data_IF_531784449655
#
_entry.id   IF_531784449655
#
_cell.length_a   1.000
_cell.length_b   1.000
_cell.length_c   1.000
_cell.angle_alpha   90.00
_cell.angle_beta   90.00
_cell.angle_gamma   90.00
#
_symmetry.space_group_name_H-M   'P 1'
#
loop_
_entity.id
_entity.type
_entity.pdbx_description
1 polymer ?
#
# COMPACT_ATOMS: atom_id res chain seq x y z
N UNK A 1 -3.48 -0.70 17.96
CA UNK A 1 -2.98 -1.95 18.04
C UNK A 1 -1.77 -2.30 17.25
N UNK A 2 -0.51 -3.24 17.76
CA UNK A 2 0.40 -3.12 16.54
C UNK A 2 0.18 -4.82 15.92
N UNK A 3 0.59 -5.22 14.92
CA UNK A 3 -0.02 -6.22 14.22
C UNK A 3 0.95 -6.86 13.85
N UNK A 4 0.90 -8.78 13.31
CA UNK A 4 1.45 -9.24 12.71
C UNK A 4 1.93 -8.97 11.39
N UNK A 5 2.60 -8.28 10.73
CA UNK A 5 2.79 -8.38 8.94
C UNK A 5 3.40 -9.29 8.49
N UNK A 6 2.97 -10.36 7.86
CA UNK A 6 3.52 -11.61 7.03
C UNK A 6 3.40 -11.52 5.58
N UNK A 7 4.54 -11.32 4.96
CA UNK A 7 4.21 -11.36 3.41
C UNK A 7 5.14 -13.00 3.05
N UNK A 8 5.08 -13.22 1.70
CA UNK A 8 5.47 -14.26 1.13
C UNK A 8 5.28 -13.73 -0.65
N UNK A 9 6.66 -14.15 -1.26
CA UNK A 9 6.49 -14.25 -2.71
C UNK A 9 5.79 -15.55 -3.51
N UNK A 10 4.78 -15.52 -4.36
CA UNK A 10 4.51 -16.36 -5.55
C UNK A 10 4.26 -16.34 -6.81
N UNK A 11 3.79 -16.83 -7.73
CA UNK A 11 3.58 -16.58 -8.96
C UNK A 11 2.55 -15.66 -8.95
N UNK A 12 1.72 -15.48 -9.70
CA UNK A 12 0.39 -15.11 -9.84
C UNK A 12 -0.58 -15.48 -9.78
N UNK A 13 -0.34 -17.04 -10.23
CA UNK A 13 -1.43 -18.12 -10.73
C UNK A 13 -1.61 -18.33 -9.22
N UNK A 14 -0.70 -18.51 -8.25
CA UNK A 14 -1.17 -19.15 -7.01
C UNK A 14 -1.64 -18.23 -5.85
N UNK A 15 -1.35 -16.56 -6.03
CA UNK A 15 -1.64 -15.72 -5.01
C UNK A 15 -2.91 -15.72 -4.67
N UNK A 16 -4.05 -15.83 -5.88
CA UNK A 16 -5.55 -16.34 -4.75
C UNK A 16 -5.67 -16.98 -3.83
N UNK A 17 -5.07 -18.65 -3.94
CA UNK A 17 -4.71 -19.51 -3.27
C UNK A 17 -4.46 -19.39 -1.97
N UNK A 18 -3.68 -18.92 -2.13
CA UNK A 18 -2.75 -18.63 -0.69
C UNK A 18 -2.60 -17.53 0.32
N UNK A 19 -3.73 -16.07 -0.64
CA UNK A 19 -4.70 -15.42 0.00
C UNK A 19 -5.52 -16.04 0.71
N UNK A 20 -6.41 -16.92 0.17
CA UNK A 20 -7.68 -17.44 0.44
C UNK A 20 -7.37 -18.01 2.19
N UNK A 21 -5.84 -19.03 1.65
CA UNK A 21 -5.26 -19.49 3.03
C UNK A 21 -5.20 -18.88 4.02
N UNK A 22 -4.58 -17.70 4.25
CA UNK A 22 -4.02 -16.33 4.80
C UNK A 22 -5.30 -15.89 5.72
N UNK A 23 -6.27 -15.74 5.05
CA UNK A 23 -7.64 -15.03 5.37
C UNK A 23 -8.16 -16.82 6.38
N UNK A 24 -8.23 -17.64 5.68
CA UNK A 24 -9.15 -18.88 6.69
C UNK A 24 -7.88 -19.00 7.93
N UNK A 25 -6.55 -18.86 8.06
CA UNK A 25 -5.61 -19.00 9.05
C UNK A 25 -5.77 -17.64 9.90
N UNK A 26 -6.78 -16.99 9.30
CA UNK A 26 -7.17 -15.47 10.72
C UNK A 26 -6.92 -13.95 10.05
N UNK A 27 -6.63 -14.07 9.22
CA UNK A 27 -5.76 -12.95 8.37
C UNK A 27 -7.40 -11.96 8.29
N UNK A 28 -6.61 -10.61 8.64
CA UNK A 28 -7.39 -9.66 9.41
C UNK A 28 -7.52 -8.98 7.52
N UNK A 29 -6.60 -8.73 7.14
CA UNK A 29 -6.41 -7.85 5.30
C UNK A 29 -5.42 -8.71 4.37
N UNK A 30 -5.37 -9.02 3.55
CA UNK A 30 -4.46 -9.30 2.69
C UNK A 30 -4.64 -8.80 1.28
N UNK A 31 -3.27 -8.32 0.96
CA UNK A 31 -2.61 -7.03 0.05
C UNK A 31 -2.03 -7.72 -0.76
N UNK A 32 -2.17 -7.21 -2.08
CA UNK A 32 -1.88 -7.64 -2.99
C UNK A 32 -0.40 -6.78 -3.47
N UNK A 33 0.60 -7.18 -3.81
CA UNK A 33 2.22 -6.26 -3.85
C UNK A 33 2.78 -6.79 -5.46
N UNK A 34 3.05 -5.60 -6.29
CA UNK A 34 4.31 -6.23 -7.01
C UNK A 34 5.70 -6.55 -6.25
N UNK A 35 6.14 -8.19 -6.55
CA UNK A 35 7.36 -8.52 -6.15
C UNK A 35 9.15 -7.69 -6.53
N UNK A 36 8.72 -7.45 -7.58
CA UNK A 36 9.84 -6.46 -8.03
C UNK A 36 9.70 -4.91 -7.46
N UNK A 37 10.53 -4.72 -6.92
CA UNK A 37 10.38 -2.91 -6.73
C UNK A 37 10.81 -1.94 -7.85
N UNK A 38 10.47 -2.86 -9.31
CA UNK A 38 10.66 -1.73 -10.54
C UNK A 38 9.18 -1.40 -11.15
N UNK A 39 8.92 -0.07 -11.02
CA UNK A 39 7.74 0.32 -11.64
C UNK A 39 7.55 -0.05 -13.52
N UNK A 40 6.72 -0.87 -13.47
CA UNK A 40 6.35 -1.03 -14.90
C UNK A 40 5.81 -0.41 -15.40
N UNK A 41 6.56 0.54 -16.62
CA UNK A 41 6.86 1.56 -17.43
C UNK A 41 5.46 0.63 -18.08
N UNK A 42 4.43 2.05 -18.75
CA UNK A 42 4.20 1.83 -20.07
C UNK A 42 4.47 0.75 -20.86
N UNK A 43 3.90 -0.35 -21.39
CA UNK A 43 4.70 -1.01 -22.36
C UNK A 43 4.43 -0.52 -24.14
N UNK A 44 4.95 -0.70 -24.51
CA UNK A 44 4.86 0.43 -26.12
C UNK A 44 3.41 -0.59 -26.50
N UNK A 45 2.76 0.11 -27.69
CA UNK A 45 1.43 -0.28 -27.96
C UNK A 45 1.49 -1.63 -28.46
N UNK A 46 1.23 -2.49 -27.96
CA UNK A 46 0.70 -3.98 -28.12
C UNK A 46 1.43 -5.03 -27.42
N UNK A 47 2.27 -4.68 -26.48
CA UNK A 47 3.00 -5.73 -25.50
C UNK A 47 2.07 -5.36 -24.40
N UNK A 48 2.01 -7.03 -23.52
CA UNK A 48 1.42 -6.90 -22.01
C UNK A 48 2.49 -7.22 -21.50
N UNK A 49 3.21 -6.15 -20.54
CA UNK A 49 4.12 -7.25 -19.53
C UNK A 49 3.24 -7.14 -17.98
N UNK A 50 2.93 -8.48 -17.80
CA UNK A 50 2.22 -8.88 -16.73
C UNK A 50 3.36 -9.25 -15.52
N UNK A 51 3.22 -9.07 -14.33
CA UNK A 51 4.31 -9.39 -13.33
C UNK A 51 4.19 -10.54 -12.82
N UNK A 52 5.46 -11.04 -12.98
CA UNK A 52 5.69 -12.78 -12.98
C UNK A 52 5.55 -13.55 -11.31
N UNK A 53 5.94 -12.18 -10.76
CA UNK A 53 5.91 -12.44 -9.23
C UNK A 53 5.19 -11.79 -8.45
N UNK A 54 4.20 -12.12 -7.71
CA UNK A 54 3.60 -11.41 -6.98
C UNK A 54 3.86 -11.65 -5.31
N UNK A 55 3.93 -10.53 -4.66
CA UNK A 55 3.98 -10.50 -3.03
C UNK A 55 2.79 -10.45 -1.85
N UNK A 56 2.01 -11.22 -1.67
CA UNK A 56 1.06 -11.28 -0.97
C UNK A 56 1.61 -10.74 0.83
N UNK A 57 0.54 -9.89 1.09
CA UNK A 57 0.99 -9.58 2.14
C UNK A 57 -0.38 -9.55 3.03
N UNK A 58 -0.17 -11.07 4.48
CA UNK A 58 -0.84 -10.85 5.23
C UNK A 58 -0.74 -10.13 6.78
N UNK A 59 -1.94 -9.76 6.86
CA UNK A 59 -1.60 -8.74 8.51
C UNK A 59 -2.95 -9.49 9.16
N UNK A 60 -1.94 -9.77 10.40
CA UNK A 60 -2.44 -10.64 11.47
C UNK A 60 -2.82 -9.87 12.85
N UNK A 61 -3.36 -10.42 13.80
CA UNK A 61 -3.45 -10.22 15.54
C UNK A 61 -1.82 -10.37 15.78
N UNK A 62 -1.55 -9.80 17.38
CA UNK A 62 -0.26 -10.38 18.36
C UNK A 62 -0.67 -11.64 18.89
N UNK A 63 -2.32 -12.32 18.83
CA UNK A 63 -2.07 -13.73 19.21
C UNK A 63 -1.88 -14.53 18.10
N UNK A 64 -1.56 -14.11 16.54
CA UNK A 64 -1.58 -15.00 15.76
C UNK A 64 0.26 -15.45 15.88
N UNK A 65 0.75 -16.82 16.14
CA UNK A 65 2.04 -17.32 15.86
C UNK A 65 2.51 -17.09 14.51
N UNK A 66 3.84 -16.29 13.98
CA UNK A 66 4.15 -16.00 12.61
C UNK A 66 4.62 -17.48 12.59
N UNK A 67 5.31 -18.26 13.45
CA UNK A 67 5.62 -19.26 13.28
C UNK A 67 4.87 -20.79 12.79
N UNK A 68 3.81 -20.87 13.51
CA UNK A 68 2.48 -21.79 13.38
C UNK A 68 2.29 -21.18 11.73
N UNK A 69 1.66 -20.24 11.57
CA UNK A 69 0.97 -19.86 9.97
C UNK A 69 2.02 -20.30 9.13
N UNK A 70 3.39 -20.26 9.62
CA UNK A 70 4.70 -20.32 8.16
C UNK A 70 4.91 -22.12 8.37
N UNK A 71 4.36 -22.86 9.47
CA UNK A 71 4.60 -24.38 8.97
C UNK A 71 3.24 -24.89 8.52
N UNK A 72 1.59 -24.26 8.49
CA UNK A 72 0.44 -24.58 7.88
C UNK A 72 0.87 -24.18 6.46
N UNK A 73 1.81 -23.37 6.52
CA UNK A 73 1.66 -22.85 4.74
C UNK A 73 2.78 -23.61 4.29
N UNK A 74 4.09 -24.09 4.65
CA UNK A 74 4.89 -25.27 4.13
C UNK A 74 4.49 -26.60 4.30
N UNK A 75 3.63 -26.70 4.76
CA UNK A 75 2.67 -27.99 4.48
C UNK A 75 1.39 -27.71 3.33
N UNK A 76 0.75 -27.10 3.23
CA UNK A 76 -0.29 -26.79 1.89
C UNK A 76 0.47 -26.08 0.28
N UNK A 77 2.12 -25.96 0.83
CA UNK A 77 2.29 -25.34 -0.32
C UNK A 77 4.30 -25.62 -0.36
N UNK A 78 4.72 -26.20 -1.49
CA UNK A 78 6.15 -26.83 -0.95
C UNK A 78 6.80 -25.55 -1.12
N UNK A 79 8.08 -25.73 -0.69
CA UNK A 79 9.01 -24.29 -0.60
C UNK A 79 9.70 -24.30 -2.10
N UNK A 80 9.25 -24.81 -3.37
CA UNK A 80 9.39 -24.55 -4.53
C UNK A 80 8.48 -23.38 -5.35
N UNK A 81 7.43 -23.34 -4.38
CA UNK A 81 6.26 -22.40 -4.62
C UNK A 81 6.11 -21.04 -3.93
N UNK A 82 6.62 -20.83 -2.43
CA UNK A 82 6.99 -19.70 -1.63
C UNK A 82 8.19 -19.42 -1.63
N UNK A 83 8.61 -18.17 -1.96
CA UNK A 83 9.30 -17.80 -1.61
C UNK A 83 9.14 -16.27 -0.36
N UNK A 84 10.91 -15.90 -0.35
CA UNK A 84 10.26 -14.65 0.58
C UNK A 84 10.06 -14.52 1.67
N UNK A 85 9.52 -15.91 2.58
CA UNK A 85 8.89 -15.74 3.70
C UNK A 85 9.43 -14.24 4.52
N UNK A 86 9.19 -14.00 5.21
CA UNK A 86 9.30 -12.45 6.01
C UNK A 86 7.88 -12.13 6.89
N UNK A 87 8.34 -11.94 7.95
CA UNK A 87 7.64 -11.73 9.17
C UNK A 87 8.11 -11.11 10.18
N UNK A 88 7.30 -9.58 10.59
CA UNK A 88 7.55 -8.20 11.08
C UNK A 88 6.67 -7.85 11.96
N UNK A 89 6.58 -7.41 12.86
CA UNK A 89 5.78 -7.06 14.01
C UNK A 89 5.51 -5.04 13.58
N UNK A 90 4.91 -4.71 13.20
CA UNK A 90 3.87 -3.78 12.48
C UNK A 90 3.58 -3.11 13.46
N UNK A 91 4.29 -2.05 14.38
CA UNK A 91 3.79 -1.04 16.11
C UNK A 91 2.34 -0.50 15.10
N UNK A 92 1.47 -0.17 15.71
CA UNK A 92 0.42 1.25 15.88
C UNK A 92 1.31 2.47 15.60
N UNK A 93 1.33 2.51 14.44
CA UNK A 93 1.56 3.68 14.11
C UNK A 93 0.71 4.63 13.94
N UNK A 94 -0.24 5.63 14.78
CA UNK A 94 -1.08 7.16 14.13
C UNK A 94 -1.01 7.17 12.98
N UNK A 95 -1.49 7.10 11.85
CA UNK A 95 -1.09 6.69 10.45
C UNK A 95 -1.68 8.49 10.32
N UNK A 96 -2.87 8.84 10.86
CA UNK A 96 -3.78 9.52 10.50
C UNK A 96 -3.04 10.92 10.86
N UNK A 97 -2.03 10.88 12.27
CA UNK A 97 -1.47 12.12 12.50
C UNK A 97 -0.34 12.49 12.02
N UNK A 98 0.31 11.11 11.39
CA UNK A 98 1.72 11.32 11.12
C UNK A 98 2.03 12.24 9.24
N UNK A 99 0.83 11.86 8.80
CA UNK A 99 0.93 12.25 7.40
C UNK A 99 0.33 13.66 7.20
N UNK A 100 -0.78 14.30 8.37
CA UNK A 100 -0.59 15.82 8.81
C UNK A 100 -0.04 16.40 8.75
N UNK A 101 1.51 15.93 9.84
CA UNK A 101 2.50 16.75 9.88
C UNK A 101 3.26 16.76 9.17
N UNK A 102 3.66 16.38 7.31
CA UNK A 102 4.38 16.18 6.54
C UNK A 102 3.53 16.84 5.44
N UNK A 103 2.49 17.30 5.44
CA UNK A 103 1.52 18.12 4.49
C UNK A 103 1.43 19.50 4.64
N UNK A 104 2.53 20.05 4.06
CA UNK A 104 2.84 21.19 4.01
C UNK A 104 1.88 22.14 2.55
N UNK A 105 1.90 23.49 2.52
CA UNK A 105 1.29 24.12 1.33
C UNK A 105 2.71 24.30 0.50
N UNK A 106 2.42 23.35 -0.54
CA UNK A 106 3.29 23.25 -1.93
C UNK A 106 3.01 24.30 -2.98
N UNK A 107 3.90 25.08 -3.85
CA UNK A 107 3.88 26.05 -5.00
C UNK A 107 4.52 25.25 -5.96
N UNK A 108 3.30 25.55 -6.52
CA UNK A 108 3.91 24.53 -7.75
C UNK A 108 3.70 25.80 -9.28
N UNK A 109 5.27 25.88 -9.80
CA UNK A 109 4.85 26.58 -10.91
C UNK A 109 4.66 28.37 -10.28
N UNK A 110 4.56 29.14 -11.04
CA UNK A 110 4.61 30.64 -10.90
C UNK A 110 3.02 30.50 -9.59
N UNK A 111 1.98 30.19 -10.37
CA UNK A 111 0.68 30.43 -10.44
C UNK A 111 -0.48 30.03 -9.35
N UNK A 112 0.12 28.42 -8.93
CA UNK A 112 -0.44 27.27 -8.43
C UNK A 112 0.23 27.07 -7.06
N UNK A 113 -1.14 27.29 -5.76
CA UNK A 113 -0.68 26.35 -4.66
C UNK A 113 -1.73 25.97 -4.15
N UNK A 114 -1.08 24.59 -3.53
CA UNK A 114 -1.50 23.52 -2.99
C UNK A 114 -1.56 23.64 -1.98
N UNK A 115 -3.17 23.50 -1.01
CA UNK A 115 -3.05 23.76 0.42
C UNK A 115 -3.48 22.62 1.07
N UNK A 116 -3.28 21.69 2.02
CA UNK A 116 -4.37 21.08 2.90
C UNK A 116 -5.45 21.90 3.16
N UNK A 117 -6.47 21.58 3.43
CA UNK A 117 -7.43 22.17 4.34
C UNK A 117 -7.13 22.66 5.36
N UNK A 118 -8.01 23.96 5.68
CA UNK A 118 -7.34 24.89 6.55
C UNK A 118 -6.28 25.60 7.06
N UNK A 119 -5.42 25.82 6.38
CA UNK A 119 -4.09 26.42 5.70
C UNK A 119 -4.24 27.14 4.48
N UNK A 120 -5.10 27.73 3.76
CA UNK A 120 -5.47 28.19 2.99
C UNK A 120 -4.95 29.88 2.87
N UNK A 121 -4.47 30.19 1.70
CA UNK A 121 -3.83 31.54 1.90
C UNK A 121 -4.23 32.15 0.45
N UNK A 122 -4.99 33.34 0.87
CA UNK A 122 -5.32 34.55 -0.82
C UNK A 122 -4.44 35.09 -1.10
N UNK A 123 -3.39 34.59 -2.40
CA UNK A 123 -2.12 34.98 -2.79
C UNK A 123 -2.63 35.85 -4.22
N UNK A 124 -2.87 37.49 -4.00
CA UNK A 124 -3.27 37.72 -5.69
C UNK A 124 -2.46 37.56 -6.77
N UNK A 125 -3.02 37.02 -7.99
CA UNK A 125 -2.85 36.38 -9.33
C UNK A 125 -2.37 35.07 -8.55
N UNK A 126 -2.64 33.94 -7.81
CA UNK A 126 -2.03 33.16 -7.84
C UNK A 126 -3.88 31.99 -7.96
N UNK A 127 -3.62 30.99 -8.43
CA UNK A 127 -4.77 30.32 -7.92
C UNK A 127 -4.45 29.41 -6.78
N UNK A 128 -4.93 29.12 -6.19
CA UNK A 128 -5.22 28.14 -4.86
C UNK A 128 -5.62 26.49 -4.95
N UNK A 129 -5.53 26.05 -4.55
CA UNK A 129 -6.09 24.11 -4.79
C UNK A 129 -6.17 24.01 -3.08
N UNK A 130 -7.32 23.56 -2.88
CA UNK A 130 -7.28 23.42 -1.48
C UNK A 130 -7.73 21.64 -1.53
N UNK A 131 -6.66 20.83 -0.66
CA UNK A 131 -6.77 19.37 -0.77
C UNK A 131 -7.95 19.26 0.82
N UNK A 132 -9.32 19.09 0.61
CA UNK A 132 -10.22 18.40 1.74
C UNK A 132 -10.97 17.51 0.48
N UNK A 133 -11.68 16.76 1.16
CA UNK A 133 -12.63 16.03 0.10
C UNK A 133 -13.09 16.42 -1.34
N UNK A 134 -12.58 16.27 -2.25
CA UNK A 134 -12.33 16.79 -3.27
C UNK A 134 -13.23 17.71 -3.95
N UNK A 135 -12.64 19.36 -3.75
CA UNK A 135 -13.69 20.55 -4.15
C UNK A 135 -13.05 21.14 -5.16
N UNK A 136 -13.07 21.62 -6.04
CA UNK A 136 -12.04 22.59 -6.92
C UNK A 136 -13.20 23.94 -6.66
N UNK A 137 -12.85 25.19 -5.81
CA UNK A 137 -13.00 26.43 -6.08
C UNK A 137 -12.16 27.21 -6.74
N UNK A 138 -12.58 27.67 -8.12
CA UNK A 138 -12.15 28.54 -8.98
C UNK A 138 -12.37 30.48 -8.56
N UNK A 139 -11.47 30.62 -7.36
CA UNK A 139 -11.74 32.18 -6.95
C UNK A 139 -11.83 33.13 -8.31
N UNK A 140 -13.56 33.18 -8.33
CA UNK A 140 -13.92 34.25 -9.31
C UNK A 140 -13.30 35.93 -8.71
N UNK A 141 -12.65 36.36 -9.90
CA UNK A 141 -12.16 38.00 -9.90
C UNK A 141 -13.22 38.94 -9.43
#
# INVERSE_FOLDING_TARGET
>A
MAWHQISVVSKAALSPDISNYFSELGAVSVTYMSATSQPIYEPNIGETKIWEHTKIIALFELNASPDLIKTLLFEQFPDNIIQDWHAEVLEDQIWERSWMEHYKPMKFGEHLWVYPTGQEQFLPGTVSLILGNFSLSTGKY
#
